data_IF_426295375820
#
_entry.id   IF_426295375820
#
_cell.length_a   1.000
_cell.length_b   1.000
_cell.length_c   1.000
_cell.angle_alpha   90.00
_cell.angle_beta   90.00
_cell.angle_gamma   90.00
#
_symmetry.space_group_name_H-M   'P 1'
#
loop_
_entity.id
_entity.type
_entity.pdbx_description
1 polymer ?
#
# COMPACT_ATOMS: atom_id res chain seq x y z
N UNK A 1 24.22 -20.42 -21.30
CA UNK A 1 22.88 -19.58 -22.01
C UNK A 1 22.79 -18.43 -21.44
N UNK A 2 22.65 -17.22 -22.46
CA UNK A 2 22.19 -15.66 -22.91
C UNK A 2 21.00 -15.32 -22.30
N UNK A 3 19.79 -16.37 -21.95
CA UNK A 3 18.71 -16.03 -22.10
C UNK A 3 18.46 -16.21 -20.52
N UNK A 4 19.07 -17.13 -20.02
CA UNK A 4 18.69 -17.49 -18.63
C UNK A 4 19.42 -16.14 -17.34
N UNK A 5 20.20 -15.39 -18.26
CA UNK A 5 20.78 -14.20 -18.01
C UNK A 5 20.61 -12.97 -18.03
N UNK A 6 19.58 -13.16 -18.96
CA UNK A 6 18.39 -11.98 -19.00
C UNK A 6 17.52 -11.63 -18.56
N UNK A 7 16.68 -13.62 -18.22
CA UNK A 7 15.57 -13.31 -17.18
C UNK A 7 15.86 -13.15 -15.75
N UNK A 8 16.62 -13.60 -14.99
CA UNK A 8 17.35 -13.38 -13.90
C UNK A 8 17.71 -12.05 -13.47
N UNK A 9 18.12 -11.21 -14.24
CA UNK A 9 18.07 -9.47 -14.58
C UNK A 9 16.71 -9.07 -14.39
N UNK A 10 15.47 -9.88 -15.14
CA UNK A 10 14.45 -9.11 -15.38
C UNK A 10 13.75 -9.23 -14.07
N UNK A 11 13.83 -10.62 -13.13
CA UNK A 11 13.47 -10.51 -12.24
C UNK A 11 13.83 -10.16 -11.07
N UNK A 12 15.43 -9.84 -10.89
CA UNK A 12 16.02 -8.86 -10.14
C UNK A 12 15.57 -7.13 -10.25
N UNK A 13 15.26 -7.12 -11.25
CA UNK A 13 14.89 -5.86 -11.69
C UNK A 13 13.29 -5.38 -11.08
N UNK A 14 12.16 -6.15 -11.18
CA UNK A 14 11.26 -6.41 -10.64
C UNK A 14 11.06 -6.38 -9.54
N UNK A 15 12.12 -7.37 -8.95
CA UNK A 15 12.30 -7.39 -7.14
C UNK A 15 12.75 -5.46 -6.57
N UNK A 16 13.41 -5.06 -7.53
CA UNK A 16 14.05 -3.86 -7.03
C UNK A 16 12.99 -2.83 -6.81
N UNK A 17 12.22 -3.24 -8.32
CA UNK A 17 10.60 -1.81 -8.19
C UNK A 17 9.89 -2.26 -7.30
N UNK A 18 9.67 -3.33 -6.53
CA UNK A 18 8.54 -3.54 -5.41
C UNK A 18 9.42 -3.20 -4.39
N UNK A 19 10.90 -3.22 -3.95
CA UNK A 19 11.48 -2.93 -2.62
C UNK A 19 11.08 -1.37 -2.83
N UNK A 20 11.28 -1.15 -3.84
CA UNK A 20 11.30 0.22 -3.87
C UNK A 20 9.76 1.18 -3.54
N UNK A 21 9.04 0.41 -3.96
CA UNK A 21 7.22 0.44 -4.08
C UNK A 21 7.04 0.68 -2.54
N UNK A 22 7.69 -0.81 -1.85
CA UNK A 22 6.94 -0.95 -0.51
C UNK A 22 7.59 0.09 0.58
N UNK A 23 9.03 0.62 0.17
CA UNK A 23 9.83 1.76 1.00
C UNK A 23 8.93 2.83 1.13
N UNK A 24 8.49 3.18 -0.41
CA UNK A 24 7.82 4.56 -0.50
C UNK A 24 6.08 4.42 -0.08
N UNK A 25 5.62 3.09 0.38
CA UNK A 25 4.57 3.01 1.16
C UNK A 25 4.51 3.41 2.75
N UNK A 26 5.88 2.48 2.98
CA UNK A 26 5.83 2.26 4.34
C UNK A 26 6.35 4.26 4.70
N UNK A 27 7.10 4.62 3.81
CA UNK A 27 7.53 5.79 4.44
C UNK A 27 6.28 7.28 4.46
N UNK A 28 4.76 6.84 3.29
CA UNK A 28 3.79 7.73 3.36
C UNK A 28 2.97 7.88 4.30
N UNK A 29 2.69 5.91 4.88
CA UNK A 29 2.86 5.16 6.19
C UNK A 29 2.76 5.94 7.48
N UNK A 30 3.85 6.28 7.62
CA UNK A 30 4.56 6.71 8.45
C UNK A 30 4.09 8.14 9.12
N UNK A 31 4.16 9.13 7.45
CA UNK A 31 4.04 10.69 7.81
C UNK A 31 2.26 10.58 8.40
N UNK A 32 1.13 9.60 7.71
CA UNK A 32 -0.23 9.85 7.82
C UNK A 32 -0.25 9.09 9.25
N UNK A 33 0.17 8.46 9.60
CA UNK A 33 0.04 7.94 11.20
C UNK A 33 0.69 9.35 12.32
N UNK A 34 1.77 9.85 11.76
CA UNK A 34 1.99 10.79 12.60
C UNK A 34 1.42 11.95 12.67
N UNK A 35 0.92 12.32 11.08
CA UNK A 35 -0.33 13.82 11.13
C UNK A 35 -1.32 13.20 11.86
N UNK A 36 -2.09 11.98 11.84
CA UNK A 36 -3.02 11.64 12.66
C UNK A 36 -3.06 11.82 14.03
N UNK A 37 -1.60 11.33 14.23
CA UNK A 37 -1.38 11.32 16.20
C UNK A 37 -1.62 12.96 16.62
N UNK A 38 -0.84 14.18 15.68
CA UNK A 38 -1.00 15.31 15.68
C UNK A 38 -2.26 15.80 16.02
N UNK A 39 -3.35 15.84 15.11
CA UNK A 39 -4.51 15.80 14.74
C UNK A 39 -5.45 15.37 15.92
N UNK A 40 -5.21 14.27 16.60
CA UNK A 40 -5.79 13.05 17.65
C UNK A 40 -5.62 14.36 19.18
N UNK A 41 -4.14 15.19 19.05
CA UNK A 41 -3.55 15.55 20.34
C UNK A 41 -4.18 17.20 20.33
N UNK A 42 -4.37 17.34 19.13
CA UNK A 42 -5.34 18.74 18.70
C UNK A 42 -6.65 18.71 19.01
N UNK A 43 -7.03 17.92 18.38
CA UNK A 43 -9.13 17.82 19.14
C UNK A 43 -9.07 17.74 20.52
N UNK A 44 -7.85 16.87 21.42
CA UNK A 44 -7.85 17.07 22.97
C UNK A 44 -7.66 17.73 23.34
N UNK A 45 -6.69 18.70 23.19
CA UNK A 45 -6.45 19.60 23.45
C UNK A 45 -7.75 20.82 23.56
N UNK A 46 -8.08 20.54 22.68
CA UNK A 46 -9.33 21.68 21.85
C UNK A 46 -10.40 21.51 22.75
N UNK A 47 -11.34 20.03 22.74
CA UNK A 47 -12.07 19.57 24.06
C UNK A 47 -11.60 20.17 24.97
N UNK A 48 -10.41 19.83 25.78
CA UNK A 48 -10.35 20.20 27.33
C UNK A 48 -10.22 21.72 27.81
N UNK A 49 -9.73 22.66 26.33
CA UNK A 49 -10.34 24.04 26.63
C UNK A 49 -11.86 24.70 26.51
N UNK A 50 -12.50 23.75 25.40
CA UNK A 50 -13.69 24.03 25.32
C UNK A 50 -14.33 23.59 26.39
N UNK A 51 -14.06 22.39 26.87
CA UNK A 51 -15.16 22.39 28.20
C UNK A 51 -14.75 23.21 29.71
N UNK A 52 -13.61 23.81 29.57
CA UNK A 52 -13.26 24.72 30.84
C UNK A 52 -14.15 26.26 29.85
N UNK A 53 -14.78 26.57 28.97
CA UNK A 53 -15.33 27.60 29.08
C UNK A 53 -16.32 27.99 29.92
N UNK A 54 -16.72 27.85 30.79
CA UNK A 54 -17.47 27.43 31.90
C UNK A 54 -18.81 28.70 32.41
N UNK A 55 -18.51 29.68 31.29
CA UNK A 55 -19.42 31.52 31.27
C UNK A 55 -20.38 31.68 30.11
N UNK A 56 -20.89 30.51 29.55
CA UNK A 56 -21.71 31.04 28.70
C UNK A 56 -23.60 30.11 29.25
N UNK A 57 -24.64 30.86 29.18
CA UNK A 57 -25.58 30.51 29.30
C UNK A 57 -26.74 30.47 28.65
N UNK A 58 -27.99 30.26 28.64
CA UNK A 58 -29.15 30.45 27.81
C UNK A 58 -29.24 29.87 26.75
N UNK A 59 -29.94 29.72 25.50
CA UNK A 59 -29.44 29.50 24.44
C UNK A 59 -28.53 29.20 23.60
N UNK A 60 -27.73 30.48 23.74
CA UNK A 60 -26.03 30.30 23.02
C UNK A 60 -25.27 29.32 23.60
N UNK A 61 -25.11 28.80 24.29
CA UNK A 61 -24.45 28.00 25.39
C UNK A 61 -25.27 26.36 24.41
N UNK A 62 -26.68 25.78 24.27
CA UNK A 62 -27.29 25.05 23.73
C UNK A 62 -26.62 24.72 21.93
N UNK A 63 -26.80 26.39 21.48
CA UNK A 63 -26.20 26.06 19.88
C UNK A 63 -24.68 25.89 19.92
N UNK A 64 -24.21 26.12 20.64
CA UNK A 64 -22.22 26.62 20.93
C UNK A 64 -21.96 24.80 21.48
N UNK A 65 -22.50 24.47 21.97
CA UNK A 65 -22.81 22.70 22.58
C UNK A 65 -22.90 22.08 21.31
N UNK A 66 -23.99 22.20 20.81
CA UNK A 66 -24.42 21.10 19.15
C UNK A 66 -23.74 21.44 18.12
N UNK A 67 -22.79 22.70 18.19
CA UNK A 67 -21.89 22.82 17.08
C UNK A 67 -20.50 22.12 17.31
N UNK A 68 -20.04 22.11 18.91
CA UNK A 68 -19.08 21.46 19.37
C UNK A 68 -19.51 19.98 19.24
N UNK A 69 -19.92 19.40 19.38
CA UNK A 69 -20.20 17.39 18.59
C UNK A 69 -20.10 17.48 17.65
N UNK A 70 -21.30 18.32 16.58
CA UNK A 70 -21.04 18.52 15.38
C UNK A 70 -19.49 18.59 14.54
N UNK A 71 -18.48 19.72 14.95
CA UNK A 71 -16.94 18.93 14.45
C UNK A 71 -16.43 18.14 15.51
N UNK A 72 -17.01 17.46 16.57
CA UNK A 72 -16.33 16.64 17.11
C UNK A 72 -16.41 15.46 16.14
N UNK A 73 -17.74 14.98 15.99
CA UNK A 73 -18.37 14.02 15.10
C UNK A 73 -17.89 13.69 13.63
N UNK A 74 -17.43 14.54 13.33
CA UNK A 74 -16.56 15.10 11.81
C UNK A 74 -15.18 14.50 11.90
N UNK A 75 -14.91 15.24 13.24
CA UNK A 75 -13.48 14.50 13.29
C UNK A 75 -13.30 13.21 13.68
N UNK A 76 -14.32 12.97 14.15
CA UNK A 76 -14.34 11.37 14.29
C UNK A 76 -14.36 10.02 12.92
N UNK A 77 -15.51 10.98 12.31
CA UNK A 77 -15.29 10.55 10.74
C UNK A 77 -14.26 10.44 9.80
N UNK A 78 -13.65 11.95 9.78
CA UNK A 78 -12.26 12.07 9.41
C UNK A 78 -11.44 10.70 9.75
N UNK A 79 -11.08 10.44 11.44
CA UNK A 79 -10.06 9.55 11.78
C UNK A 79 -10.59 8.44 11.37
N UNK A 80 -11.51 7.72 11.46
CA UNK A 80 -12.04 6.47 10.94
C UNK A 80 -11.92 6.47 9.70
N UNK A 81 -11.65 7.48 8.42
CA UNK A 81 -11.46 7.67 6.90
C UNK A 81 -10.14 7.43 6.81
N UNK A 82 -9.39 7.54 7.58
CA UNK A 82 -7.78 7.60 7.49
C UNK A 82 -7.42 6.21 8.38
N UNK A 83 -7.88 6.01 9.28
CA UNK A 83 -7.66 4.35 9.90
C UNK A 83 -7.71 3.34 8.96
N UNK A 84 -9.09 3.53 8.20
CA UNK A 84 -9.64 2.77 6.98
C UNK A 84 -8.27 2.66 5.85
N UNK A 85 -7.86 3.98 4.78
CA UNK A 85 -7.27 4.43 4.68
C UNK A 85 -5.46 3.50 4.78
N UNK A 86 -5.38 3.84 6.26
CA UNK A 86 -4.55 2.95 6.60
C UNK A 86 -4.22 1.29 6.47
N UNK A 87 -5.61 0.87 6.89
CA UNK A 87 -5.43 -0.41 6.28
C UNK A 87 -5.09 -0.97 4.94
N UNK A 88 -5.84 -0.11 4.21
CA UNK A 88 -5.65 -0.48 2.38
C UNK A 88 -4.06 -0.69 2.51
N UNK A 89 -4.04 0.83 2.56
CA UNK A 89 -2.19 0.85 2.66
C UNK A 89 -1.01 -0.18 3.36
N UNK A 90 -1.44 -0.75 4.45
CA UNK A 90 -0.76 -1.94 5.20
C UNK A 90 -1.42 -3.01 3.72
N UNK A 91 -2.19 -3.22 3.09
CA UNK A 91 -2.62 -4.08 2.25
C UNK A 91 -1.69 -4.10 0.93
N UNK A 92 -1.55 -2.53 0.63
CA UNK A 92 -0.78 -2.84 -1.18
C UNK A 92 0.84 -3.35 -0.32
N UNK A 93 1.07 -2.55 1.19
CA UNK A 93 2.56 -3.22 1.54
C UNK A 93 2.49 -4.56 1.72
N UNK A 94 1.64 -5.33 1.91
CA UNK A 94 1.78 -7.04 2.21
C UNK A 94 1.84 -7.21 0.52
N UNK A 95 1.31 -7.25 -0.50
CA UNK A 95 1.42 -7.15 -1.30
C UNK A 95 2.60 -6.89 -2.26
N UNK A 96 2.88 -5.89 -1.90
CA UNK A 96 4.48 -6.10 -2.56
C UNK A 96 5.75 -6.60 -2.15
N UNK A 97 5.22 -7.27 -0.54
CA UNK A 97 6.13 -8.40 0.03
C UNK A 97 5.75 -9.69 -0.50
N UNK A 98 4.32 -10.28 -0.88
CA UNK A 98 4.12 -11.23 -1.53
C UNK A 98 4.69 -11.52 -2.75
N UNK A 99 4.85 -10.36 -3.93
CA UNK A 99 5.41 -10.27 -4.87
C UNK A 99 6.74 -10.59 -4.94
N UNK A 100 7.64 -9.88 -4.34
CA UNK A 100 8.91 -9.94 -4.36
C UNK A 100 9.19 -11.34 -3.87
N UNK A 101 8.42 -12.04 -2.85
CA UNK A 101 8.69 -13.71 -2.61
C UNK A 101 8.27 -14.21 -3.91
N UNK A 102 7.13 -13.97 -4.66
CA UNK A 102 6.68 -14.32 -5.85
C UNK A 102 7.68 -14.44 -6.67
N UNK A 103 8.58 -13.36 -7.08
CA UNK A 103 10.04 -12.86 -7.84
C UNK A 103 11.21 -13.91 -7.53
N UNK A 104 11.56 -13.62 -6.40
CA UNK A 104 12.52 -14.42 -5.62
C UNK A 104 12.50 -16.24 -5.32
N UNK A 105 11.35 -16.31 -5.41
CA UNK A 105 11.11 -18.21 -5.62
C UNK A 105 11.11 -18.77 -7.51
N UNK A 106 11.17 -17.53 -7.97
CA UNK A 106 11.24 -18.10 -9.62
C UNK A 106 12.37 -17.35 -10.36
N UNK A 107 13.36 -17.15 -9.48
CA UNK A 107 14.61 -16.21 -9.76
C UNK A 107 15.47 -17.80 -9.92
N UNK A 108 16.30 -17.75 -10.99
CA UNK A 108 17.86 -19.29 -10.63
C UNK A 108 16.54 -20.46 -10.92
N UNK A 109 15.10 -21.21 -10.91
CA UNK A 109 14.19 -22.01 -10.97
C UNK A 109 14.43 -22.61 -12.45
N UNK A 110 14.31 -23.43 -12.75
CA UNK A 110 14.85 -24.10 -14.07
C UNK A 110 13.19 -24.18 -14.51
N UNK A 111 12.06 -24.34 -13.80
CA UNK A 111 10.48 -23.99 -14.37
C UNK A 111 10.41 -22.50 -15.41
N UNK A 112 11.33 -22.09 -15.89
CA UNK A 112 11.77 -21.21 -16.95
C UNK A 112 12.65 -21.85 -18.31
N UNK A 113 13.18 -22.78 -17.98
CA UNK A 113 13.52 -24.08 -19.44
C UNK A 113 12.27 -24.17 -19.90
N UNK A 114 11.93 -23.64 -21.09
CA UNK A 114 10.69 -24.14 -22.12
C UNK A 114 11.13 -25.76 -22.09
N UNK A 115 10.08 -26.67 -22.21
CA UNK A 115 10.24 -27.85 -22.03
C UNK A 115 10.93 -27.92 -23.12
N UNK A 116 12.10 -28.49 -23.43
CA UNK A 116 12.83 -29.07 -24.07
C UNK A 116 12.34 -29.80 -25.28
N UNK A 117 12.09 -29.11 -26.55
CA UNK A 117 11.23 -29.53 -27.15
C UNK A 117 11.80 -31.15 -27.72
N UNK A 118 11.25 -31.98 -27.35
CA UNK A 118 11.63 -33.36 -27.47
C UNK A 118 11.87 -33.70 -29.13
N UNK A 119 13.36 -33.46 -29.35
CA UNK A 119 13.16 -33.71 -30.62
C UNK A 119 13.35 -35.67 -30.83
N UNK A 120 11.42 -35.76 -30.81
CA UNK A 120 11.58 -36.93 -31.32
C UNK A 120 12.09 -37.29 -32.94
N UNK A 121 13.23 -38.19 -32.90
CA UNK A 121 14.25 -38.51 -33.96
C UNK A 121 12.97 -38.91 -34.66
N UNK A 122 12.92 -38.16 -35.80
CA UNK A 122 11.62 -38.68 -36.99
C UNK A 122 11.37 -38.21 -38.40
N UNK A 123 11.88 -37.94 -39.10
CA UNK A 123 11.82 -37.64 -40.21
C UNK A 123 11.35 -36.39 -40.79
N UNK A 124 12.06 -35.65 -42.06
CA UNK A 124 11.58 -35.19 -43.16
C UNK A 124 10.98 -33.38 -43.22
N UNK A 125 11.33 -32.83 -44.22
CA UNK A 125 11.30 -31.78 -44.62
C UNK A 125 10.92 -30.28 -44.14
N UNK A 126 11.78 -29.75 -44.47
CA UNK A 126 11.79 -28.13 -44.11
C UNK A 126 10.24 -27.31 -44.88
N UNK A 127 9.66 -27.07 -44.25
CA UNK A 127 8.65 -26.11 -44.43
C UNK A 127 8.70 -24.39 -43.73
N UNK A 128 9.02 -23.86 -44.84
CA UNK A 128 8.98 -22.23 -44.50
C UNK A 128 7.61 -21.98 -43.87
N UNK A 129 7.23 -21.04 -43.28
CA UNK A 129 6.59 -20.36 -42.71
C UNK A 129 6.54 -18.97 -43.21
N UNK A 130 5.09 -18.21 -44.19
CA UNK A 130 5.08 -17.54 -44.78
C UNK A 130 5.12 -16.11 -44.07
N UNK A 131 5.47 -15.06 -44.43
CA UNK A 131 6.12 -13.95 -43.44
C UNK A 131 5.20 -13.23 -42.88
#
# INVERSE_FOLDING_TARGET
MPWVTKFNQYASTKMKEYERLENNLIDKRKRITDKLTDARNCKGALKNKVYNMGDLSGDFLIKYENKRDDYFDRFTQIDNSFNAFLKDLNGAISQCNSKKEEWNSKIYTREWEEPEEEYNVGNQGYKKWPY
#
